data_IF_548387620843
#
_entry.id   IF_548387620843
#
_cell.length_a   1.000
_cell.length_b   1.000
_cell.length_c   1.000
_cell.angle_alpha   90.00
_cell.angle_beta   90.00
_cell.angle_gamma   90.00
#
_symmetry.space_group_name_H-M   'P 1'
#
loop_
_entity.id
_entity.type
_entity.pdbx_description
1 polymer ?
#
# COMPACT_ATOMS: atom_id res chain seq x y z
N UNK A 1 31.70 8.38 -5.57
CA UNK A 1 30.23 7.71 -5.89
C UNK A 1 29.57 7.36 -4.39
N UNK A 2 28.42 7.69 -4.59
CA UNK A 2 27.40 7.28 -3.14
C UNK A 2 26.86 6.03 -2.84
N UNK A 3 26.75 6.04 -1.94
CA UNK A 3 25.80 4.36 -1.69
C UNK A 3 24.37 4.17 -2.42
N UNK A 4 23.92 5.51 -2.39
CA UNK A 4 22.59 5.35 -3.51
C UNK A 4 22.82 4.82 -4.59
N UNK A 5 24.04 5.10 -5.51
CA UNK A 5 24.09 4.39 -6.65
C UNK A 5 24.70 2.88 -6.91
N UNK A 6 24.70 2.47 -5.33
CA UNK A 6 24.73 1.45 -5.62
C UNK A 6 23.47 0.35 -5.63
N UNK A 7 22.55 0.84 -5.31
CA UNK A 7 21.01 0.67 -4.96
C UNK A 7 20.02 1.41 -5.55
N UNK A 8 20.25 0.81 -6.95
CA UNK A 8 19.43 1.55 -8.03
C UNK A 8 18.30 0.90 -8.18
N UNK A 9 17.69 0.14 -7.43
CA UNK A 9 16.19 -0.49 -7.53
C UNK A 9 15.51 0.11 -6.42
N UNK A 10 14.39 0.61 -6.52
CA UNK A 10 13.75 1.00 -5.60
C UNK A 10 12.12 0.53 -5.50
N UNK A 11 11.51 1.02 -4.59
CA UNK A 11 10.06 0.73 -4.20
C UNK A 11 9.49 1.80 -4.35
N UNK A 12 8.67 1.99 -4.84
CA UNK A 12 8.15 3.50 -5.05
C UNK A 12 6.45 3.15 -5.12
N UNK A 13 5.82 4.47 -3.53
CA UNK A 13 4.70 3.69 -3.32
C UNK A 13 4.12 4.48 -4.40
N UNK A 14 2.75 3.74 -4.81
CA UNK A 14 1.70 3.82 -5.50
C UNK A 14 0.35 3.88 -5.40
N UNK A 15 -0.04 3.16 -4.44
CA UNK A 15 -1.20 3.72 -3.41
C UNK A 15 -1.48 2.56 -2.20
N UNK A 16 -2.27 2.77 -1.41
CA UNK A 16 -2.37 1.72 -0.23
C UNK A 16 -2.26 0.21 -0.47
N UNK A 17 -0.94 -0.53 0.10
CA UNK A 17 -1.36 -1.97 -0.23
C UNK A 17 -0.23 -2.15 -0.91
N UNK A 18 0.25 -1.32 -2.37
CA UNK A 18 0.62 -1.32 -3.44
C UNK A 18 2.47 -0.45 -3.80
N UNK A 19 2.97 -1.14 -3.96
CA UNK A 19 4.30 -0.48 -4.25
C UNK A 19 4.80 -1.11 -6.10
N UNK A 20 5.73 -0.12 -6.67
CA UNK A 20 6.31 -0.79 -8.03
C UNK A 20 7.44 -0.55 -7.82
N UNK A 21 8.46 -1.32 -8.28
CA UNK A 21 10.00 -1.71 -8.10
C UNK A 21 10.08 -0.76 -9.55
N UNK A 22 11.18 0.24 -8.98
CA UNK A 22 11.40 1.28 -9.93
C UNK A 22 12.77 1.29 -10.27
N UNK A 23 13.60 1.61 -11.32
CA UNK A 23 14.88 1.53 -11.66
C UNK A 23 15.63 2.89 -11.95
N UNK A 24 16.46 3.34 -11.27
CA UNK A 24 16.74 4.95 -10.77
C UNK A 24 18.22 4.61 -11.69
N UNK A 25 18.05 5.64 -13.15
CA UNK A 25 18.86 5.82 -13.85
C UNK A 25 19.97 6.65 -13.28
N UNK A 26 19.62 8.12 -12.96
CA UNK A 26 19.83 9.32 -12.37
C UNK A 26 19.14 9.75 -11.32
N UNK A 27 20.31 10.12 -10.51
CA UNK A 27 19.81 11.35 -9.35
C UNK A 27 20.15 12.23 -9.14
N UNK A 28 19.18 13.25 -8.73
CA UNK A 28 19.77 14.90 -8.09
C UNK A 28 19.75 14.72 -6.34
N UNK A 29 19.49 15.29 -5.47
CA UNK A 29 19.57 16.22 -4.25
C UNK A 29 17.82 15.52 -3.69
N UNK A 30 16.84 15.94 -4.78
CA UNK A 30 15.36 15.99 -4.26
C UNK A 30 14.49 15.09 -5.66
N UNK A 31 15.78 14.75 -6.49
CA UNK A 31 14.96 13.82 -7.70
C UNK A 31 15.11 12.71 -8.14
N UNK A 32 14.63 11.79 -8.55
CA UNK A 32 15.01 10.19 -9.29
C UNK A 32 14.38 10.74 -10.69
N UNK A 33 15.27 9.88 -11.32
CA UNK A 33 15.07 9.46 -12.91
C UNK A 33 15.08 8.34 -13.29
N UNK A 34 14.54 7.55 -14.23
CA UNK A 34 14.61 6.18 -14.27
C UNK A 34 12.87 5.59 -15.25
N UNK A 35 12.94 4.11 -14.53
CA UNK A 35 11.67 3.54 -15.26
C UNK A 35 11.17 2.26 -13.98
N UNK A 36 9.80 1.75 -15.10
CA UNK A 36 9.21 1.21 -14.14
C UNK A 36 9.43 -0.43 -14.76
N UNK A 37 10.13 -1.31 -14.49
CA UNK A 37 11.07 -2.95 -15.11
C UNK A 37 9.84 -3.42 -15.46
N UNK A 38 8.88 -3.29 -14.48
CA UNK A 38 7.62 -4.51 -14.12
C UNK A 38 6.37 -4.47 -15.30
N UNK A 39 6.03 -2.75 -15.44
CA UNK A 39 5.35 -2.40 -16.40
C UNK A 39 5.51 -3.31 -17.83
N UNK A 40 4.15 -3.46 -18.71
CA UNK A 40 4.04 -4.08 -19.99
C UNK A 40 4.24 -2.80 -21.28
N UNK A 41 4.44 -1.42 -21.08
CA UNK A 41 4.93 -0.67 -21.76
C UNK A 41 6.21 0.02 -20.74
N UNK A 42 7.03 0.17 -21.14
CA UNK A 42 8.29 0.69 -20.88
C UNK A 42 8.47 2.23 -21.53
N UNK A 43 7.54 3.29 -21.15
CA UNK A 43 7.96 5.11 -21.52
C UNK A 43 9.42 5.05 -21.77
N UNK A 44 9.17 6.54 -22.23
CA UNK A 44 9.97 7.23 -21.69
C UNK A 44 10.01 7.39 -20.69
N UNK A 45 11.62 7.69 -20.00
CA UNK A 45 12.01 7.80 -18.69
C UNK A 45 11.06 9.36 -17.91
N UNK A 46 11.00 8.60 -16.80
CA UNK A 46 10.00 9.71 -15.57
C UNK A 46 10.87 10.56 -14.36
N UNK A 47 10.60 11.12 -13.72
CA UNK A 47 11.45 11.51 -12.75
C UNK A 47 10.09 11.70 -11.64
N UNK A 48 10.72 11.66 -10.32
CA UNK A 48 9.99 11.94 -9.60
C UNK A 48 10.87 12.26 -8.27
N UNK A 49 10.06 12.94 -7.01
CA UNK A 49 10.82 13.13 -6.06
C UNK A 49 11.09 11.95 -5.41
N UNK A 50 12.36 12.15 -4.62
CA UNK A 50 13.04 10.77 -3.61
C UNK A 50 12.20 10.85 -2.56
N UNK A 51 10.89 11.55 -2.20
CA UNK A 51 10.17 11.47 -1.36
C UNK A 51 9.25 10.47 -1.51
N UNK A 52 9.12 9.60 -2.39
CA UNK A 52 8.46 8.51 -3.14
C UNK A 52 8.90 7.34 -2.84
N UNK A 53 10.42 7.29 -2.39
CA UNK A 53 11.02 6.28 -2.65
C UNK A 53 10.75 5.56 -0.64
N UNK A 54 10.69 4.40 -1.05
CA UNK A 54 10.16 3.61 0.06
C UNK A 54 11.32 2.69 0.88
N UNK A 55 11.88 2.28 -0.28
CA UNK A 55 13.46 1.45 0.53
C UNK A 55 14.00 1.13 -0.89
N UNK A 56 15.79 0.99 -1.04
CA UNK A 56 16.52 1.05 -2.35
C UNK A 56 16.90 -0.65 -2.21
N UNK A 57 17.32 -0.97 -3.25
CA UNK A 57 18.02 -2.53 -3.07
C UNK A 57 19.11 -2.55 -4.45
N UNK A 58 19.98 -3.11 -4.01
CA UNK A 58 21.15 -3.58 -4.58
C UNK A 58 20.76 -4.05 -5.96
N UNK A 59 19.77 -5.29 -6.00
CA UNK A 59 19.13 -5.76 -7.06
C UNK A 59 17.95 -5.96 -7.48
N UNK A 60 17.51 -6.12 -9.12
CA UNK A 60 16.15 -6.16 -8.65
C UNK A 60 15.33 -7.45 -7.64
N UNK A 61 15.79 -8.41 -8.14
CA UNK A 61 15.52 -9.69 -7.37
C UNK A 61 14.95 -9.12 -5.89
N UNK A 62 15.96 -8.45 -5.25
CA UNK A 62 16.04 -8.02 -3.91
C UNK A 62 14.75 -7.16 -3.75
N UNK A 63 14.54 -6.46 -4.74
CA UNK A 63 13.31 -5.51 -4.84
C UNK A 63 11.88 -5.94 -5.04
N UNK A 64 12.08 -6.87 -5.67
CA UNK A 64 10.50 -7.89 -6.18
C UNK A 64 10.48 -8.48 -4.67
N UNK A 65 11.42 -9.35 -4.28
CA UNK A 65 11.09 -9.93 -3.08
C UNK A 65 10.26 -9.28 -1.58
N UNK A 66 11.04 -8.19 -1.57
CA UNK A 66 10.46 -7.12 -1.13
C UNK A 66 9.31 -6.63 -1.22
N UNK A 67 8.89 -6.25 -2.27
CA UNK A 67 7.41 -6.27 -2.78
C UNK A 67 6.33 -7.27 -2.45
N UNK A 68 6.94 -8.06 -2.88
CA UNK A 68 6.23 -9.15 -2.06
C UNK A 68 5.98 -9.54 -0.75
N UNK A 69 6.49 -9.98 -0.22
CA UNK A 69 6.32 -9.82 1.19
C UNK A 69 5.76 -8.57 1.77
N UNK A 70 5.62 -7.21 1.46
CA UNK A 70 5.13 -6.43 1.78
C UNK A 70 3.71 -6.39 1.47
N UNK A 71 3.46 -6.89 -0.10
CA UNK A 71 2.08 -6.96 -0.41
C UNK A 71 1.27 -8.09 0.55
N UNK A 72 1.82 -9.20 0.95
CA UNK A 72 1.47 -10.18 1.63
C UNK A 72 1.18 -10.12 3.45
N UNK A 73 2.11 -8.73 3.91
CA UNK A 73 1.73 -8.62 4.71
C UNK A 73 0.51 -7.56 4.89
N UNK A 74 0.19 -6.26 3.91
CA UNK A 74 -0.55 -6.10 3.85
C UNK A 74 -1.83 -6.36 3.83
N UNK A 75 -1.90 -7.40 3.10
CA UNK A 75 -3.07 -8.52 2.65
C UNK A 75 -3.57 -8.83 3.95
N UNK A 76 -2.90 -9.54 4.96
CA UNK A 76 -3.38 -10.08 6.00
C UNK A 76 -3.84 -8.87 6.63
N UNK A 77 -3.33 -7.88 7.18
CA UNK A 77 -3.63 -6.85 8.19
C UNK A 77 -4.93 -6.22 7.66
N UNK A 78 -5.52 -5.96 5.95
CA UNK A 78 -6.64 -5.75 5.77
C UNK A 78 -7.66 -6.75 5.53
N UNK A 79 -7.21 -7.86 5.48
CA UNK A 79 -8.39 -9.13 6.17
C UNK A 79 -8.84 -8.91 7.44
N UNK A 80 -7.84 -8.73 7.79
CA UNK A 80 -8.40 -8.29 9.56
C UNK A 80 -9.30 -7.25 10.08
N UNK A 81 -8.80 -5.96 8.99
CA UNK A 81 -9.51 -4.66 8.77
C UNK A 81 -11.14 -4.70 8.35
N UNK A 82 -11.16 -5.86 7.63
CA UNK A 82 -12.51 -6.40 7.17
C UNK A 82 -13.03 -7.36 7.87
N UNK A 83 -12.51 -8.20 8.77
CA UNK A 83 -13.17 -8.66 9.57
C UNK A 83 -13.75 -7.95 10.47
N UNK A 84 -12.76 -6.81 11.50
CA UNK A 84 -13.25 -5.92 12.39
C UNK A 84 -14.54 -4.64 11.66
N UNK A 85 -14.78 -4.52 10.55
CA UNK A 85 -15.64 -3.87 10.19
C UNK A 85 -16.88 -4.47 10.03
N UNK A 86 -16.87 -5.50 9.26
CA UNK A 86 -18.37 -6.90 9.76
C UNK A 86 -18.83 -6.67 10.53
N UNK A 87 -17.90 -6.92 11.91
CA UNK A 87 -18.26 -7.25 13.22
C UNK A 87 -18.97 -6.15 13.90
N UNK A 88 -18.58 -4.72 13.44
CA UNK A 88 -18.53 -3.34 13.83
C UNK A 88 -19.97 -3.26 12.99
N UNK A 89 -20.27 -3.57 11.73
CA UNK A 89 -21.92 -3.24 11.05
C UNK A 89 -22.65 -3.76 11.76
N UNK A 90 -22.41 -5.49 12.66
CA UNK A 90 -23.74 -6.53 12.97
C UNK A 90 -23.07 -5.78 14.33
N UNK A 91 -22.78 -5.29 15.36
CA UNK A 91 -22.75 -4.85 16.51
C UNK A 91 -23.96 -3.55 16.24
N UNK A 92 -23.62 -2.02 15.06
CA UNK A 92 -24.18 -1.55 15.20
C UNK A 92 -26.07 -2.22 14.57
N UNK A 93 -26.19 -2.98 13.84
CA UNK A 93 -27.22 -3.48 13.47
C UNK A 93 -27.98 -3.95 14.69
N UNK A 94 -27.35 -4.72 15.84
CA UNK A 94 -28.17 -5.51 17.20
C UNK A 94 -28.83 -3.99 17.75
N UNK A 95 -27.73 -2.85 18.09
CA UNK A 95 -27.97 -1.86 18.60
C UNK A 95 -29.10 -0.98 18.02
N UNK A 96 -29.48 -1.30 16.40
CA UNK A 96 -30.49 -0.61 16.30
C UNK A 96 -31.58 -1.19 16.65
N UNK A 97 -31.70 -2.54 16.23
CA UNK A 97 -32.92 -3.82 16.27
C UNK A 97 -32.92 -3.62 17.86
N UNK A 98 -32.57 -3.72 19.42
CA UNK A 98 -32.63 -3.13 19.97
C UNK A 98 -33.76 -2.42 20.83
N UNK A 99 -32.84 -0.83 20.10
CA UNK A 99 -33.49 -0.09 20.24
C UNK A 99 -34.99 0.02 19.64
N UNK A 100 -35.44 -0.43 18.77
CA UNK A 100 -36.56 -0.10 17.68
C UNK A 100 -37.63 -1.29 18.85
N UNK A 101 -36.87 -2.40 18.97
CA UNK A 101 -37.81 -3.10 20.09
C UNK A 101 -37.95 -2.53 21.38
N UNK A 102 -37.11 -2.12 22.16
CA UNK A 102 -37.31 -1.07 23.34
C UNK A 102 -38.69 -0.43 23.09
N UNK A 103 -38.62 0.56 21.68
CA UNK A 103 -39.71 1.69 21.33
C UNK A 103 -41.30 0.66 21.08
N UNK A 104 -41.14 -0.31 20.78
CA UNK A 104 -42.68 -1.25 19.91
C UNK A 104 -42.99 -1.72 21.58
N UNK A 105 -42.53 -2.20 22.20
CA UNK A 105 -42.31 -2.65 23.50
C UNK A 105 -43.33 -1.74 24.49
N UNK A 106 -42.31 -0.95 24.22
CA UNK A 106 -42.99 0.79 25.08
C UNK A 106 -44.44 1.58 24.43
N UNK A 107 -44.49 1.24 23.51
CA UNK A 107 -46.23 1.67 22.62
C UNK A 107 -47.30 0.51 22.72
N UNK A 108 -46.59 -0.64 23.18
CA UNK A 108 -47.56 -1.73 23.77
C UNK A 108 -48.58 -1.60 24.83
N UNK A 109 -48.00 -0.93 25.58
CA UNK A 109 -48.57 -0.83 27.29
C UNK A 109 -49.23 0.41 27.30
#
# INVERSE_FOLDING_TARGET
>A
MTERMERPWALMRHHAGWADVFHIETESADSITGFYPDRETVGPPVSYSVRGVLARFATLEAARAAREGAVAEWRKHDAGVRDAETALRAAEKAREDAWLKCLRDAAER
#
